data_IF_097834675269
#
_entry.id   IF_097834675269
#
_cell.length_a   1.000
_cell.length_b   1.000
_cell.length_c   1.000
_cell.angle_alpha   90.00
_cell.angle_beta   90.00
_cell.angle_gamma   90.00
#
_symmetry.space_group_name_H-M   'P 1'
#
loop_
_entity.id
_entity.type
_entity.pdbx_description
1 polymer ?
#
# COMPACT_ATOMS: atom_id res chain seq x y z
N UNK A 1 -0.54 -1.76 -34.93
CA UNK A 1 -1.31 -0.90 -34.04
C UNK A 1 -0.39 -1.87 -32.71
N UNK A 2 0.10 -2.86 -32.74
CA UNK A 2 0.78 -3.63 -31.56
C UNK A 2 1.58 -3.26 -30.92
N UNK A 3 2.51 -2.00 -30.78
CA UNK A 3 3.80 -2.37 -30.04
C UNK A 3 3.22 -1.32 -28.60
N UNK A 4 2.62 -0.08 -28.79
CA UNK A 4 2.06 0.83 -27.76
C UNK A 4 1.36 -0.26 -26.50
N UNK A 5 0.54 -0.93 -26.65
CA UNK A 5 -0.22 -1.62 -26.00
C UNK A 5 0.97 -2.35 -25.66
N UNK A 6 1.55 -3.42 -25.67
CA UNK A 6 2.63 -4.15 -25.10
C UNK A 6 3.86 -3.46 -24.15
N UNK A 7 3.20 -2.08 -24.32
CA UNK A 7 4.58 -1.06 -23.49
C UNK A 7 3.62 -0.98 -22.33
N UNK A 8 2.36 -0.32 -22.78
CA UNK A 8 1.07 -0.09 -21.48
C UNK A 8 1.16 -0.91 -20.26
N UNK A 9 0.78 -2.88 -21.27
CA UNK A 9 1.08 -3.90 -20.26
C UNK A 9 2.15 -4.03 -19.40
N UNK A 10 3.34 -3.98 -19.89
CA UNK A 10 4.51 -3.94 -19.20
C UNK A 10 4.63 -2.87 -18.55
N UNK A 11 4.14 -1.22 -18.62
CA UNK A 11 3.95 -0.65 -17.11
C UNK A 11 2.98 -0.85 -16.47
N UNK A 12 2.46 -1.69 -16.37
CA UNK A 12 0.93 -1.59 -15.65
C UNK A 12 1.80 -3.11 -14.88
N UNK A 13 2.23 -4.01 -15.66
CA UNK A 13 3.00 -5.06 -14.66
C UNK A 13 4.28 -4.34 -13.59
N UNK A 14 5.32 -3.87 -13.98
CA UNK A 14 6.05 -3.14 -13.77
C UNK A 14 5.66 -2.34 -12.30
N UNK A 15 4.08 -1.58 -12.48
CA UNK A 15 3.99 -0.31 -11.85
C UNK A 15 3.21 -1.86 -10.24
N UNK A 16 2.76 -2.55 -10.49
CA UNK A 16 2.32 -3.62 -10.01
C UNK A 16 3.46 -4.35 -9.20
N UNK A 17 4.20 -5.20 -9.43
CA UNK A 17 5.28 -5.53 -8.80
C UNK A 17 6.32 -4.92 -7.87
N UNK A 18 6.40 -3.42 -8.24
CA UNK A 18 7.09 -2.19 -7.71
C UNK A 18 6.30 -2.21 -6.46
N UNK A 19 5.29 -1.64 -6.58
CA UNK A 19 4.02 -1.36 -5.14
C UNK A 19 4.12 -2.57 -4.31
N UNK A 20 3.80 -3.32 -4.81
CA UNK A 20 3.69 -4.79 -4.01
C UNK A 20 4.87 -5.42 -3.65
N UNK A 21 5.81 -5.53 -4.18
CA UNK A 21 7.52 -5.94 -3.63
C UNK A 21 7.85 -4.67 -2.64
N UNK A 22 7.63 -3.82 -2.97
CA UNK A 22 8.37 -2.50 -1.80
C UNK A 22 7.08 -2.59 -0.10
N UNK A 23 5.49 -2.98 -0.58
CA UNK A 23 4.75 -3.18 -0.14
C UNK A 23 5.00 -3.93 0.91
N UNK A 24 5.29 -5.49 0.41
CA UNK A 24 5.53 -6.63 1.04
C UNK A 24 6.55 -6.52 2.43
N UNK A 25 7.66 -5.45 1.99
CA UNK A 25 9.02 -5.25 3.14
C UNK A 25 8.00 -4.50 4.10
N UNK A 26 7.12 -3.80 4.26
CA UNK A 26 6.69 -3.42 5.10
C UNK A 26 5.70 -4.15 6.03
N UNK A 27 5.14 -5.20 5.28
CA UNK A 27 3.86 -6.02 5.86
C UNK A 27 5.10 -7.19 7.05
N UNK A 28 5.96 -7.66 6.16
CA UNK A 28 7.13 -8.72 6.60
C UNK A 28 8.00 -8.19 7.80
N UNK A 29 8.14 -6.36 8.42
CA UNK A 29 8.83 -6.09 9.17
C UNK A 29 7.56 -5.90 9.89
N UNK A 30 6.60 -5.83 9.95
CA UNK A 30 5.33 -6.03 10.80
C UNK A 30 4.80 -7.42 11.48
N UNK A 31 5.69 -8.78 10.46
CA UNK A 31 5.42 -9.88 11.33
C UNK A 31 6.42 -10.40 11.79
N UNK A 32 7.83 -9.71 12.12
CA UNK A 32 9.12 -10.44 12.50
C UNK A 32 9.13 -9.23 13.94
N UNK A 33 8.62 -7.88 13.99
CA UNK A 33 8.85 -7.04 15.17
C UNK A 33 7.01 -7.25 15.55
N UNK A 34 7.05 -7.86 16.91
CA UNK A 34 6.75 -7.98 17.71
C UNK A 34 5.76 -6.74 18.05
N UNK A 35 6.46 -5.68 18.35
CA UNK A 35 6.55 -4.33 19.09
C UNK A 35 5.81 -3.31 18.06
N UNK A 36 6.06 -3.60 17.03
CA UNK A 36 5.52 -3.05 15.25
C UNK A 36 4.07 -3.28 15.59
N UNK A 37 3.58 -4.04 16.21
CA UNK A 37 1.82 -4.62 16.19
C UNK A 37 1.15 -3.61 17.51
N UNK A 38 2.22 -3.72 18.39
CA UNK A 38 1.60 -2.93 19.81
C UNK A 38 1.31 -1.95 19.70
N UNK A 39 2.35 -1.22 18.65
CA UNK A 39 2.56 0.08 18.82
C UNK A 39 0.91 0.62 17.87
N UNK A 40 0.53 0.14 16.47
CA UNK A 40 -0.60 0.30 15.68
C UNK A 40 -1.76 -0.33 16.82
N UNK A 41 -2.05 -1.25 17.35
CA UNK A 41 -2.91 -1.33 18.59
C UNK A 41 -3.14 -0.10 19.62
N UNK A 42 -1.92 0.26 20.02
CA UNK A 42 -2.09 1.42 21.20
C UNK A 42 -3.06 2.64 21.15
N UNK A 43 -2.03 2.68 19.24
CA UNK A 43 -2.79 3.97 18.28
C UNK A 43 -4.23 4.16 17.74
N UNK A 44 -5.07 2.91 17.96
CA UNK A 44 -6.21 2.52 17.56
C UNK A 44 -6.76 2.63 19.38
N UNK A 45 -6.29 2.50 20.41
CA UNK A 45 -7.01 2.52 21.82
C UNK A 45 -7.06 4.21 22.00
N UNK A 46 -5.82 4.85 21.43
CA UNK A 46 -6.05 6.23 21.59
C UNK A 46 -6.86 6.92 21.04
N UNK A 47 -7.72 6.41 19.80
CA UNK A 47 -8.50 6.92 18.96
C UNK A 47 -9.95 6.15 19.62
N UNK A 48 -10.14 5.23 20.55
CA UNK A 48 -11.36 4.84 21.12
C UNK A 48 -11.85 3.49 20.27
N UNK A 49 -10.64 3.51 19.51
CA UNK A 49 -11.18 1.66 18.50
C UNK A 49 -10.69 0.40 19.10
N UNK A 50 -11.21 -0.55 18.99
CA UNK A 50 -11.06 -2.06 19.54
C UNK A 50 -9.26 -2.26 18.99
N UNK A 51 -8.55 -2.86 19.77
CA UNK A 51 -7.07 -3.48 19.60
C UNK A 51 -7.08 -4.12 18.16
N UNK A 52 -8.03 -4.96 17.79
CA UNK A 52 -8.38 -5.94 17.07
C UNK A 52 -8.42 -5.67 15.29
N UNK A 53 -8.75 -4.52 15.37
CA UNK A 53 -8.40 -3.30 14.38
C UNK A 53 -7.01 -3.79 13.56
N UNK A 54 -6.21 -3.91 14.63
CA UNK A 54 -4.75 -3.93 14.16
C UNK A 54 -4.11 -4.78 12.94
N UNK A 55 -4.73 -6.18 13.70
CA UNK A 55 -4.60 -7.38 12.53
C UNK A 55 -4.79 -6.56 10.89
N UNK A 56 -5.81 -5.33 11.12
CA UNK A 56 -6.37 -5.27 9.29
C UNK A 56 -5.08 -4.72 8.19
N UNK A 57 -3.88 -4.63 8.87
CA UNK A 57 -2.43 -3.91 8.42
C UNK A 57 -2.04 -4.70 7.45
N UNK A 58 -2.44 -6.24 7.96
CA UNK A 58 -1.57 -7.44 7.33
C UNK A 58 -2.51 -7.82 5.85
N UNK A 59 -3.97 -7.96 6.13
CA UNK A 59 -4.20 -7.44 4.88
C UNK A 59 -3.75 -6.45 3.94
N UNK A 60 -3.65 -4.78 4.50
CA UNK A 60 -3.00 -3.87 3.44
C UNK A 60 -1.74 -4.18 3.17
N UNK A 61 -1.15 -4.93 3.65
CA UNK A 61 0.24 -5.03 3.21
C UNK A 61 1.07 -6.49 3.25
N UNK A 62 0.11 -7.31 3.30
CA UNK A 62 0.94 -8.59 2.77
C UNK A 62 -0.42 -9.16 1.74
N UNK A 63 -1.74 -9.43 2.45
CA UNK A 63 -2.67 -10.01 1.30
C UNK A 63 -2.74 -9.05 -0.12
N UNK A 64 -3.40 -7.70 0.43
CA UNK A 64 -3.29 -6.97 -0.81
C UNK A 64 -1.79 -6.94 -1.69
N UNK A 65 -0.90 -6.38 -1.42
CA UNK A 65 0.38 -7.14 -2.38
C UNK A 65 0.84 -8.36 -2.76
N UNK A 66 0.40 -9.25 -2.37
CA UNK A 66 0.68 -10.49 -3.52
C UNK A 66 -0.51 -10.39 -4.44
N UNK A 67 -1.68 -10.18 -3.90
CA UNK A 67 -2.86 -9.68 -5.00
C UNK A 67 -2.64 -8.81 -6.20
N UNK A 68 -2.09 -7.53 -5.98
CA UNK A 68 -1.04 -7.15 -7.06
C UNK A 68 -0.37 -7.66 -7.98
N UNK A 69 0.58 -7.85 -7.10
CA UNK A 69 1.61 -9.06 -7.42
C UNK A 69 1.14 -9.94 -8.52
N UNK A 70 1.23 -10.69 -8.36
CA UNK A 70 -0.23 -12.03 -8.64
C UNK A 70 -0.48 -11.31 -10.15
N UNK A 71 -1.39 -10.25 -10.32
CA UNK A 71 -2.55 -9.84 -11.10
C UNK A 71 -3.54 -10.45 -10.78
N UNK A 72 -4.40 -10.74 -9.85
CA UNK A 72 -4.93 -11.45 -9.44
C UNK A 72 -6.23 -10.56 -8.49
N UNK A 73 -7.16 -10.32 -8.94
CA UNK A 73 -8.07 -9.31 -8.08
C UNK A 73 -6.78 -7.45 -7.97
N UNK A 74 -6.54 -6.99 -9.07
CA UNK A 74 -5.72 -6.06 -8.89
C UNK A 74 -6.07 -4.83 -8.15
N UNK A 75 -7.10 -4.20 -9.05
CA UNK A 75 -8.22 -3.13 -8.56
C UNK A 75 -8.52 -3.30 -6.95
N UNK A 76 -9.30 -4.00 -6.91
CA UNK A 76 -9.20 -4.94 -5.34
C UNK A 76 -8.08 -4.73 -4.49
N UNK A 77 -6.93 -5.27 -4.80
CA UNK A 77 -5.85 -4.71 -3.86
C UNK A 77 -5.15 -3.96 -3.75
N UNK A 78 -5.16 -2.72 -4.80
CA UNK A 78 -5.08 -1.54 -5.32
C UNK A 78 -5.93 -0.75 -4.46
N UNK A 79 -6.79 -0.91 -3.58
CA UNK A 79 -8.12 -0.56 -2.98
C UNK A 79 -8.04 -0.40 -1.47
N UNK A 80 -7.12 -1.96 -1.33
CA UNK A 80 -7.27 -2.21 0.31
C UNK A 80 -5.69 -1.54 0.53
N UNK A 81 -4.63 -1.58 -0.06
CA UNK A 81 -3.10 -0.84 -0.15
C UNK A 81 -3.77 0.67 0.21
N UNK A 82 -4.75 1.32 -0.46
CA UNK A 82 -5.35 2.82 -0.94
C UNK A 82 -5.88 2.93 0.76
N UNK A 83 -6.16 2.33 1.56
CA UNK A 83 -7.36 2.53 2.46
C UNK A 83 -6.26 2.16 4.19
N UNK A 84 -5.73 0.98 3.40
CA UNK A 84 -4.45 0.77 4.61
C UNK A 84 -3.53 2.24 4.50
N UNK A 85 -2.92 2.72 3.74
CA UNK A 85 -2.38 4.16 3.74
C UNK A 85 -3.15 5.24 4.20
N UNK A 86 -4.07 5.39 3.96
CA UNK A 86 -5.48 6.32 4.53
C UNK A 86 -5.38 6.33 6.44
N UNK A 87 -5.51 4.93 6.70
CA UNK A 87 -5.47 4.77 8.04
C UNK A 87 -4.15 4.89 8.37
N UNK A 88 -2.81 4.46 8.46
CA UNK A 88 -1.76 4.77 8.53
C UNK A 88 -1.58 6.03 8.85
N UNK A 89 -1.71 7.05 7.48
CA UNK A 89 -1.68 8.56 7.44
C UNK A 89 -2.24 9.34 8.95
N UNK A 90 -3.17 8.98 8.91
CA UNK A 90 -4.44 9.17 10.14
C UNK A 90 -3.85 8.93 11.55
N UNK A 91 -3.75 7.86 11.58
CA UNK A 91 -3.35 7.38 13.10
C UNK A 91 -2.15 7.55 13.06
N UNK A 92 -0.91 7.84 12.43
CA UNK A 92 0.64 7.94 12.85
C UNK A 92 0.98 9.14 12.10
N UNK A 93 0.89 9.57 11.53
CA UNK A 93 1.33 10.34 10.66
C UNK A 93 0.47 11.69 9.83
N UNK A 94 -0.54 12.17 10.88
CA UNK A 94 -1.46 13.00 10.97
C UNK A 94 -0.59 14.27 11.07
N UNK A 95 0.31 14.77 12.22
CA UNK A 95 0.85 15.64 12.35
C UNK A 95 2.10 16.26 11.26
N UNK A 96 2.30 14.79 10.25
CA UNK A 96 3.39 15.24 9.40
C UNK A 96 3.38 15.67 8.12
N UNK A 97 2.14 15.97 7.67
CA UNK A 97 1.03 16.57 6.55
C UNK A 97 1.59 17.90 6.29
N UNK A 98 2.47 18.97 7.27
CA UNK A 98 2.71 20.03 6.49
C UNK A 98 3.72 20.46 7.18
N UNK A 99 5.15 18.87 7.60
CA UNK A 99 6.81 19.35 7.96
C UNK A 99 7.25 18.66 7.21
N UNK A 100 8.39 19.28 7.09
CA UNK A 100 9.55 18.99 6.58
C UNK A 100 10.69 18.25 7.07
N UNK A 101 11.46 17.33 6.49
CA UNK A 101 12.86 16.85 6.81
C UNK A 101 13.74 17.74 7.02
N UNK A 102 15.04 17.09 8.01
CA UNK A 102 16.14 17.79 8.17
C UNK A 102 17.05 18.42 6.75
N UNK A 103 16.18 17.43 5.51
CA UNK A 103 17.17 18.16 4.43
C UNK A 103 15.75 19.21 3.46
N UNK A 104 14.71 19.31 4.24
CA UNK A 104 14.00 19.94 3.39
C UNK A 104 12.89 19.37 2.17
N UNK A 105 12.91 17.92 2.46
CA UNK A 105 12.04 17.14 1.84
C UNK A 105 10.85 16.96 2.44
N UNK A 106 9.60 16.71 2.08
CA UNK A 106 8.16 16.52 2.53
C UNK A 106 8.10 15.40 3.37
N UNK A 107 7.98 15.66 4.68
CA UNK A 107 8.07 14.19 5.48
C UNK A 107 7.10 13.24 5.10
N UNK A 108 5.95 13.43 4.64
CA UNK A 108 4.99 12.48 4.32
C UNK A 108 5.29 11.72 2.78
N UNK A 109 6.46 12.53 2.12
CA UNK A 109 6.73 11.92 0.63
C UNK A 109 5.91 10.16 0.76
N UNK A 110 7.21 9.60 1.32
CA UNK A 110 6.68 7.82 1.39
C UNK A 110 5.37 7.47 1.43
N UNK A 111 4.61 7.77 2.40
CA UNK A 111 3.18 7.46 2.09
C UNK A 111 2.10 8.06 0.89
N UNK A 112 2.65 9.19 0.72
CA UNK A 112 1.76 10.07 -0.04
C UNK A 112 2.16 9.10 -1.89
N UNK A 113 3.32 8.73 -1.82
CA UNK A 113 4.11 8.03 -2.97
C UNK A 113 3.11 6.30 -2.92
N UNK A 114 2.92 5.92 -1.60
CA UNK A 114 2.24 4.72 -1.78
C UNK A 114 0.75 4.29 -1.85
N UNK A 115 -0.08 5.43 -1.59
CA UNK A 115 -1.13 5.98 -1.71
C UNK A 115 -1.50 6.12 -2.87
N UNK A 116 -1.01 7.14 -3.41
CA UNK A 116 -1.23 7.71 -4.81
C UNK A 116 -0.80 6.48 -5.69
N UNK A 117 -0.05 5.65 -6.10
CA UNK A 117 0.33 4.34 -6.66
C UNK A 117 -0.81 3.26 -6.28
N UNK A 118 -1.19 2.98 -5.04
CA UNK A 118 -2.40 2.45 -5.22
C UNK A 118 -3.46 2.68 -5.84
N UNK A 119 -3.83 3.88 -5.55
CA UNK A 119 -4.93 4.32 -6.51
C UNK A 119 -4.97 4.27 -7.74
N UNK A 120 -3.60 4.71 -8.47
CA UNK A 120 -3.19 4.32 -9.90
C UNK A 120 -4.00 3.01 -10.55
N UNK A 121 -3.33 2.19 -9.31
CA UNK A 121 -3.23 0.22 -9.98
C UNK A 121 -4.82 0.29 -9.78
N UNK A 122 -5.43 0.75 -8.70
CA UNK A 122 -7.21 0.44 -8.44
C UNK A 122 -8.01 1.25 -9.77
N UNK A 123 -7.35 2.03 -10.67
CA UNK A 123 -8.19 2.79 -11.21
C UNK A 123 -7.49 1.65 -12.87
N UNK A 124 -6.10 1.20 -13.29
CA UNK A 124 -5.76 1.28 -14.33
C UNK A 124 -6.21 -0.87 -14.68
N UNK A 125 -5.93 -1.29 -13.26
CA UNK A 125 -6.24 -2.84 -13.27
C UNK A 125 -5.15 -3.04 -13.52
N UNK A 126 -5.32 -4.83 -14.12
CA UNK A 126 -4.53 -5.80 -13.76
C UNK A 126 -3.32 -5.50 -15.61
N UNK A 127 -3.61 -5.47 -16.46
CA UNK A 127 -3.11 -5.64 -17.33
C UNK A 127 -2.83 -7.22 -17.72
N UNK A 128 -2.49 -6.99 -19.08
CA UNK A 128 -1.87 -8.76 -19.80
C UNK A 128 -1.02 -9.65 -18.89
N UNK A 129 0.06 -9.12 -17.93
CA UNK A 129 1.02 -10.23 -17.59
C UNK A 129 -0.06 -10.70 -16.04
N UNK A 130 -1.18 -10.34 -16.03
CA UNK A 130 -2.10 -10.87 -14.45
C UNK A 130 -2.31 -12.38 -15.10
N UNK A 131 -1.98 -12.87 -14.06
CA UNK A 131 -2.35 -14.68 -13.55
C UNK A 131 -4.18 -14.89 -14.18
N UNK A 132 -4.83 -13.52 -12.99
CA UNK A 132 -6.03 -13.36 -13.42
C UNK A 132 -6.47 -12.06 -13.98
N UNK A 133 -6.64 -11.28 -15.19
CA UNK A 133 -7.09 -10.11 -15.73
C UNK A 133 -8.12 -10.27 -15.05
N UNK A 134 -8.60 -8.05 -14.36
CA UNK A 134 -10.00 -7.75 -13.94
C UNK A 134 -10.26 -7.13 -15.31
#
# INVERSE_FOLDING_TARGET
MSSIYRTEDLAKFILRVTLGMLMLFHGVAKLVDLQALGFIKNQLEGVGMHPIFAYGVYVGEIVAPLLIILGIYSRFGGFLIFINMLLAIGLVHMNDLLSLTEHGGWRLELQAFYLLISLVIMLIGSGRYAIKPD
#
